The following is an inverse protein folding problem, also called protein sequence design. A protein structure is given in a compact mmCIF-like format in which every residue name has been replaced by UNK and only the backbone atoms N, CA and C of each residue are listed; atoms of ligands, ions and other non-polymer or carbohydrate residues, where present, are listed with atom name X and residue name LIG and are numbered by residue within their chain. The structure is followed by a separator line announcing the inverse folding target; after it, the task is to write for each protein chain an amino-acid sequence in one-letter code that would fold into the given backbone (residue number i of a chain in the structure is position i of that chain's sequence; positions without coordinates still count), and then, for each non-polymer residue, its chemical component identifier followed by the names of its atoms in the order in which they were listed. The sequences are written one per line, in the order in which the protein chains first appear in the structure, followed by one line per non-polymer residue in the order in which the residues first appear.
data_IF_505304016509
#
_entry.id   IF_505304016509
#
_cell.length_a   1.000
_cell.length_b   1.000
_cell.length_c   1.000
_cell.angle_alpha   90.00
_cell.angle_beta   90.00
_cell.angle_gamma   90.00
#
_symmetry.space_group_name_H-M   'P 1'
#
loop_
_entity.id
_entity.type
_entity.pdbx_description
1 polymer ?
#
# COMPACT_ATOMS: atom_id res chain seq x y z
N UNK A 1 -3.92 41.12 7.64
CA UNK A 1 -2.22 40.38 7.58
C UNK A 1 -2.23 38.75 8.63
N UNK A 2 -2.39 38.88 10.17
CA UNK A 2 -2.74 38.52 11.17
C UNK A 2 -3.19 37.39 10.98
N UNK A 3 -4.98 37.58 10.45
CA UNK A 3 -5.58 36.01 10.38
C UNK A 3 -5.67 35.84 8.75
N UNK A 4 -4.92 36.26 7.99
CA UNK A 4 -4.58 35.41 6.52
C UNK A 4 -3.46 34.54 7.37
N UNK A 5 -2.33 34.70 7.69
CA UNK A 5 -1.09 33.82 7.81
C UNK A 5 -2.00 32.97 8.90
N UNK A 6 -3.15 33.17 10.03
CA UNK A 6 -3.34 32.38 10.49
C UNK A 6 -4.36 31.13 10.15
N UNK A 7 -4.88 31.39 9.07
CA UNK A 7 -5.65 30.87 7.93
C UNK A 7 -4.69 30.03 7.00
N UNK A 8 -3.75 30.30 6.93
CA UNK A 8 -2.89 29.49 5.47
C UNK A 8 -2.15 28.74 6.82
N UNK A 9 -1.86 28.64 7.42
CA UNK A 9 -1.05 27.99 8.83
C UNK A 9 -1.95 26.54 8.66
N UNK A 10 -3.48 26.81 9.43
CA UNK A 10 -4.23 26.12 9.64
C UNK A 10 -4.55 25.33 7.98
N UNK A 11 -4.42 25.55 6.85
CA UNK A 11 -4.62 24.87 5.72
C UNK A 11 -3.26 23.88 5.07
N UNK A 12 -2.67 24.68 5.58
CA UNK A 12 -1.47 23.73 5.22
C UNK A 12 -1.09 22.45 6.53
N UNK A 13 -1.22 22.96 7.58
CA UNK A 13 -1.51 21.65 8.61
C UNK A 13 -2.32 20.33 8.24
N UNK A 14 -3.66 21.30 7.57
CA UNK A 14 -5.01 19.87 7.28
C UNK A 14 -4.25 19.12 5.86
N UNK A 15 -3.70 19.78 5.15
CA UNK A 15 -2.70 19.14 3.63
C UNK A 15 -1.43 18.56 3.55
N UNK A 16 -1.07 18.08 5.21
CA UNK A 16 0.10 17.53 5.35
C UNK A 16 -0.59 15.84 5.13
N UNK A 17 -0.14 15.42 4.35
CA UNK A 17 -0.21 13.54 3.87
C UNK A 17 1.03 12.81 4.62
N UNK A 18 0.71 12.04 5.29
CA UNK A 18 1.96 10.72 5.37
C UNK A 18 1.68 9.58 4.31
N UNK A 19 2.15 8.96 3.55
CA UNK A 19 2.09 7.94 2.60
C UNK A 19 3.20 6.84 3.45
N UNK A 20 2.27 5.63 3.72
CA UNK A 20 2.76 4.45 4.09
C UNK A 20 3.10 3.58 2.91
N UNK A 21 4.35 3.59 2.41
CA UNK A 21 4.63 2.34 1.26
C UNK A 21 4.86 1.36 2.50
N UNK A 22 4.65 0.16 2.52
CA UNK A 22 4.65 -1.16 2.70
C UNK A 22 6.18 -2.02 1.65
N UNK A 23 7.39 -1.89 2.29
CA UNK A 23 8.09 -2.74 1.63
C UNK A 23 8.56 -4.25 2.81
N UNK A 24 8.63 -5.35 2.18
CA UNK A 24 8.58 -6.48 3.35
C UNK A 24 9.21 -7.21 2.69
N UNK A 25 10.18 -8.21 3.14
CA UNK A 25 11.33 -9.19 2.42
C UNK A 25 12.26 -8.65 1.41
N UNK A 26 12.45 -9.90 0.49
CA UNK A 26 13.43 -9.17 -0.45
C UNK A 26 12.84 -8.96 -2.02
N UNK A 27 12.91 -7.52 -2.47
CA UNK A 27 12.39 -7.16 -3.82
C UNK A 27 13.58 -7.03 -4.96
N UNK A 28 14.93 -7.17 -4.59
CA UNK A 28 15.83 -6.68 -5.60
C UNK A 28 15.99 -7.74 -6.02
N UNK A 29 17.12 -8.40 -5.22
CA UNK A 29 18.23 -9.53 -5.18
C UNK A 29 17.33 -10.90 -5.56
N UNK A 30 17.84 -11.45 -7.20
CA UNK A 30 17.30 -12.50 -7.65
C UNK A 30 15.60 -13.06 -6.93
N UNK A 31 14.96 -12.23 -7.12
CA UNK A 31 13.68 -12.60 -7.12
C UNK A 31 12.92 -12.24 -8.19
N UNK A 32 11.97 -12.73 -8.85
CA UNK A 32 10.99 -12.70 -9.90
C UNK A 32 9.65 -12.24 -9.40
N UNK A 33 9.03 -11.16 -10.23
CA UNK A 33 7.83 -10.39 -9.84
C UNK A 33 6.80 -11.59 -10.45
N UNK A 34 6.05 -12.13 -9.16
CA UNK A 34 4.93 -13.25 -9.64
C UNK A 34 3.55 -12.79 -10.14
N UNK A 35 3.41 -11.31 -9.38
CA UNK A 35 1.71 -10.80 -9.23
C UNK A 35 2.27 -9.33 -9.53
N UNK A 36 1.42 -8.81 -10.15
CA UNK A 36 1.86 -6.93 -9.86
C UNK A 36 0.27 -6.77 -10.14
N UNK A 37 -0.62 -5.98 -9.24
CA UNK A 37 -1.71 -5.67 -9.16
C UNK A 37 -1.50 -4.42 -8.64
N UNK A 38 -2.82 -3.34 -9.58
CA UNK A 38 -3.51 -1.80 -8.98
C UNK A 38 -4.06 -1.99 -8.25
N UNK A 39 -4.09 -2.14 -6.26
CA UNK A 39 -5.37 -1.71 -5.65
C UNK A 39 -6.09 -0.58 -5.54
N UNK A 40 -7.20 -0.06 -6.17
CA UNK A 40 -7.71 1.17 -6.67
C UNK A 40 -8.83 1.48 -5.76
N UNK A 41 -9.65 2.20 -5.39
CA UNK A 41 -11.09 2.56 -4.79
C UNK A 41 -11.22 4.12 -4.64
N UNK A 42 -12.09 4.23 -5.70
CA UNK A 42 -12.52 6.10 -5.27
C UNK A 42 -12.74 6.53 -3.98
N UNK A 43 -12.38 7.74 -4.23
CA UNK A 43 -12.52 8.87 -2.64
C UNK A 43 -14.15 8.53 -2.51
N UNK A 44 -14.96 8.30 -1.02
CA UNK A 44 -16.26 8.59 -0.73
C UNK A 44 -15.92 9.41 0.52
N UNK A 45 -16.53 10.49 0.38
CA UNK A 45 -17.31 11.44 1.75
C UNK A 45 -17.32 11.22 2.90
N UNK A 46 -16.56 11.63 3.93
CA UNK A 46 -16.54 11.15 5.14
C UNK A 46 -16.21 9.86 5.61
N UNK A 47 -15.80 9.09 4.58
CA UNK A 47 -16.15 7.77 4.84
C UNK A 47 -14.48 7.10 4.65
N UNK A 48 -14.10 6.03 5.83
CA UNK A 48 -12.97 5.20 5.48
C UNK A 48 -13.27 3.75 4.69
N UNK A 49 -12.60 3.46 3.70
CA UNK A 49 -12.89 2.31 2.78
C UNK A 49 -11.52 1.41 3.01
N UNK A 50 -11.82 -0.14 3.10
CA UNK A 50 -11.20 -1.16 3.37
C UNK A 50 -10.91 -1.83 2.50
N UNK A 51 -9.74 -2.16 1.57
CA UNK A 51 -10.01 -3.30 0.32
C UNK A 51 -9.05 -4.45 0.99
N UNK A 52 -9.67 -5.88 0.51
CA UNK A 52 -8.50 -6.96 1.31
C UNK A 52 -8.07 -7.18 -0.60
N UNK A 53 -7.12 -7.79 -0.41
CA UNK A 53 -6.09 -8.77 -1.79
C UNK A 53 -5.44 -9.87 -1.31
N UNK A 54 -6.27 -10.69 -1.67
CA UNK A 54 -5.71 -11.65 -1.44
C UNK A 54 -4.83 -12.40 -2.80
N UNK A 55 -3.74 -13.12 -2.40
CA UNK A 55 -2.45 -13.66 -3.68
C UNK A 55 -2.08 -15.27 -2.93
N UNK A 56 -2.19 -16.10 -3.59
CA UNK A 56 -1.61 -17.51 -3.50
C UNK A 56 -0.95 -17.83 -4.60
N UNK A 57 0.00 -18.67 -4.73
CA UNK A 57 0.45 -19.00 -5.52
C UNK A 57 1.32 -20.25 -5.23
N UNK A 58 2.23 -21.29 -5.87
CA UNK A 58 2.81 -22.12 -5.85
C UNK A 58 4.10 -22.25 -5.14
N UNK A 59 4.59 -20.85 -5.60
CA UNK A 59 6.30 -20.67 -4.90
C UNK A 59 6.20 -19.70 -3.65
N UNK A 60 7.15 -19.95 -2.52
CA UNK A 60 7.63 -19.17 -1.37
C UNK A 60 7.73 -17.80 -2.15
N UNK A 61 6.82 -16.71 -1.21
CA UNK A 61 6.66 -15.30 -1.14
C UNK A 61 8.34 -14.91 -0.54
N UNK A 62 9.29 -13.97 -1.76
CA UNK A 62 10.50 -13.69 -0.94
C UNK A 62 10.22 -11.88 -0.84
N UNK A 63 9.45 -11.25 -1.16
CA UNK A 63 9.23 -10.12 -0.94
C UNK A 63 7.71 -9.79 -1.61
N UNK A 64 7.57 -8.55 -0.51
CA UNK A 64 5.98 -7.43 -0.68
C UNK A 64 6.60 -6.60 -0.84
N UNK A 65 5.75 -5.60 -1.94
CA UNK A 65 5.82 -4.15 -2.26
C UNK A 65 5.15 -3.76 -2.41
N UNK A 66 4.00 -2.76 -1.59
CA UNK A 66 2.97 -2.20 -1.83
C UNK A 66 3.13 -0.56 -1.85
N UNK A 67 3.05 0.04 -2.83
CA UNK A 67 3.42 1.78 -2.64
C UNK A 67 2.17 2.52 -3.26
N UNK A 68 2.20 3.39 -2.38
CA UNK A 68 0.89 4.48 -2.51
C UNK A 68 1.05 5.36 -3.59
N UNK A 69 0.43 5.67 -4.57
CA UNK A 69 0.72 6.11 -5.72
C UNK A 69 -0.22 7.76 -5.28
N UNK A 70 -0.68 7.25 -4.58
CA UNK A 70 -1.46 8.71 -3.83
C UNK A 70 -0.83 9.86 -3.31
N UNK A 71 0.19 9.08 -2.27
CA UNK A 71 0.95 10.21 -1.28
C UNK A 71 -0.26 10.08 0.01
N UNK A 72 -1.02 9.46 -0.02
CA UNK A 72 -1.98 9.73 1.34
C UNK A 72 -2.03 8.65 2.31
N UNK A 73 -2.89 9.25 3.37
CA UNK A 73 -3.02 8.39 4.74
C UNK A 73 -3.57 7.30 4.42
N UNK A 74 -3.04 6.56 3.68
CA UNK A 74 -3.94 5.28 3.57
C UNK A 74 -2.82 4.37 4.15
N UNK A 75 -3.36 3.13 4.87
CA UNK A 75 -2.63 2.21 5.41
C UNK A 75 -2.61 0.60 4.75
N UNK A 76 -1.35 0.10 4.82
CA UNK A 76 -1.60 -1.58 3.95
C UNK A 76 -1.04 -2.39 5.26
N UNK A 77 -1.31 -3.49 6.09
CA UNK A 77 -1.04 -4.28 7.00
C UNK A 77 -1.38 -6.06 6.30
N UNK A 78 -0.62 -6.84 6.38
CA UNK A 78 -0.82 -8.29 6.33
C UNK A 78 -1.68 -8.75 7.57
N UNK A 79 -2.98 -9.47 6.65
CA UNK A 79 -3.46 -9.84 7.92
C UNK A 79 -3.26 -11.79 7.79
N UNK A 80 -2.78 -12.15 6.99
CA UNK A 80 -2.32 -13.45 6.79
C UNK A 80 -1.20 -13.98 6.22
N UNK A 81 -0.56 -14.83 6.36
CA UNK A 81 0.15 -15.17 5.42
C UNK A 81 1.64 -14.39 5.43
N UNK A 82 2.53 -14.37 4.22
CA UNK A 82 3.58 -12.83 3.83
C UNK A 82 4.63 -13.49 3.42
N UNK A 83 5.91 -13.30 3.20
CA UNK A 83 7.18 -13.52 3.51
C UNK A 83 7.27 -14.72 4.04
N UNK A 84 7.82 -15.79 3.38
CA UNK A 84 8.38 -17.07 3.58
C UNK A 84 7.05 -17.77 2.99
N UNK A 85 6.03 -17.69 3.31
CA UNK A 85 4.61 -18.44 2.90
C UNK A 85 4.30 -18.27 1.30
N UNK A 86 3.43 -19.19 0.73
CA UNK A 86 3.38 -19.20 -0.41
C UNK A 86 2.01 -18.27 -0.90
N UNK A 87 1.39 -18.20 -0.14
CA UNK A 87 0.24 -17.22 -0.14
C UNK A 87 0.44 -15.84 0.65
N UNK A 88 -0.59 -14.98 0.75
CA UNK A 88 -0.48 -13.37 1.71
C UNK A 88 -2.19 -12.76 1.47
N UNK A 89 -2.35 -12.35 2.26
CA UNK A 89 -3.71 -11.52 2.08
C UNK A 89 -3.07 -10.09 2.79
N UNK A 90 -3.40 -9.14 1.94
CA UNK A 90 -3.05 -7.72 2.37
C UNK A 90 -4.56 -6.58 2.47
N UNK A 91 -4.86 -6.12 3.83
CA UNK A 91 -5.88 -5.56 4.14
C UNK A 91 -5.34 -3.75 3.76
N UNK A 92 -5.71 -3.31 2.83
CA UNK A 92 -5.87 -1.82 2.56
C UNK A 92 -6.70 -1.23 3.07
N UNK A 93 -6.53 0.52 4.16
CA UNK A 93 -7.49 1.18 4.48
C UNK A 93 -6.78 2.49 3.45
N UNK A 94 -8.41 3.18 3.57
CA UNK A 94 -8.01 4.40 2.90
C UNK A 94 -8.29 5.52 4.18
N UNK A 95 -7.86 6.81 3.90
CA UNK A 95 -8.24 7.88 4.76
C UNK A 95 -9.54 8.37 4.58
N UNK A 96 -9.50 9.01 5.45
CA UNK A 96 -11.13 9.27 5.34
C UNK A 96 -11.42 10.91 4.12
N UNK A 97 -12.49 9.96 3.56
CA UNK A 97 -12.64 11.30 2.24
C UNK A 97 -11.62 10.92 1.27
N UNK A 98 -10.31 10.49 1.45
CA UNK A 98 -9.50 9.72 0.18
C UNK A 98 -9.87 8.73 -0.43
N UNK A 99 -9.20 8.52 -1.80
CA UNK A 99 -9.15 7.36 -2.41
C UNK A 99 -8.35 6.50 -1.93
N UNK A 100 -8.08 5.36 -2.44
CA UNK A 100 -6.76 3.90 -2.22
C UNK A 100 -6.41 3.69 -3.75
N UNK A 101 -4.59 3.82 -3.68
CA UNK A 101 -4.38 3.68 -5.00
C UNK A 101 -2.70 2.91 -5.11
N UNK A 102 -2.49 2.03 -4.82
CA UNK A 102 -1.51 1.39 -4.60
C UNK A 102 -1.08 0.25 -5.44
N UNK A 103 0.47 0.60 -5.75
CA UNK A 103 0.61 -0.84 -6.90
C UNK A 103 1.11 -1.69 -5.91
N UNK A 104 0.63 -3.26 -6.06
CA UNK A 104 1.08 -4.01 -5.33
C UNK A 104 2.07 -4.86 -5.88
N UNK A 105 3.47 -5.27 -5.68
CA UNK A 105 4.20 -6.21 -6.29
C UNK A 105 4.66 -7.12 -5.61
N UNK A 106 3.94 -8.72 -5.85
CA UNK A 106 4.70 -9.92 -4.81
C UNK A 106 6.07 -10.64 -5.55
N UNK A 107 6.46 -10.77 -5.18
CA UNK A 107 8.12 -11.06 -5.30
C UNK A 107 8.39 -12.70 -4.80
N UNK A 108 8.65 -13.87 -5.99
CA UNK A 108 8.87 -15.14 -5.71
C UNK A 108 10.47 -15.51 -5.72
N UNK A 109 10.69 -16.63 -5.09
CA UNK A 109 11.98 -17.47 -5.59
C UNK A 109 12.27 -17.47 -7.18
N UNK A 110 13.56 -17.41 -7.76
CA UNK A 110 13.17 -17.58 -9.33
C UNK A 110 13.98 -19.14 -9.49
N UNK A 111 13.39 -20.16 -10.62
CA UNK A 111 13.77 -20.99 -10.67
C UNK A 111 14.97 -21.19 -11.36
N UNK A 112 16.04 -20.61 -10.98
CA UNK A 112 16.98 -20.96 -11.77
C UNK A 112 18.37 -21.67 -10.41
N UNK A 113 18.67 -22.76 -10.90
CA UNK A 113 19.75 -23.73 -10.14
C UNK A 113 20.61 -22.98 -9.50
#
# INVERSE_FOLDING_TARGET
MKSLVFLSVILTAILYGNSEHLIVGNVADRVVLANHTKVEYNAFPFMKRVKQYFYSGPKVIQGIQALDLQHSKSSVNITAGGVGSTFVNLRFKSERGGGLDYDVGIYVKPDFL
#
